data_IF_963781150665
#
_entry.id   IF_963781150665
#
_cell.length_a   1.000
_cell.length_b   1.000
_cell.length_c   1.000
_cell.angle_alpha   90.00
_cell.angle_beta   90.00
_cell.angle_gamma   90.00
#
_symmetry.space_group_name_H-M   'P 1'
#
loop_
_entity.id
_entity.type
_entity.pdbx_description
1 polymer ?
#
# COMPACT_ATOMS: atom_id res chain seq x y z
N UNK A 1 15.61 46.98 42.18
CA UNK A 1 14.56 47.23 43.18
C UNK A 1 13.20 46.60 42.54
N UNK A 2 12.87 44.95 42.63
CA UNK A 2 12.64 44.34 43.81
C UNK A 2 11.14 45.51 44.41
N UNK A 3 10.26 44.21 44.06
CA UNK A 3 9.07 44.62 45.21
C UNK A 3 8.34 42.96 44.79
N UNK A 4 7.88 41.90 45.99
CA UNK A 4 7.04 41.23 45.79
C UNK A 4 6.08 41.62 46.73
N UNK A 5 4.69 40.80 46.93
CA UNK A 5 3.87 41.28 47.81
C UNK A 5 3.35 40.02 47.15
N UNK A 6 2.97 39.08 48.11
CA UNK A 6 2.21 37.97 49.16
C UNK A 6 0.68 37.72 48.81
N UNK A 7 0.34 36.55 48.68
CA UNK A 7 -1.59 36.39 48.58
C UNK A 7 -1.32 35.51 49.60
N UNK A 8 -2.51 35.93 50.66
CA UNK A 8 -2.96 35.36 52.27
C UNK A 8 -4.64 34.57 52.07
N UNK A 9 -4.15 33.41 52.40
CA UNK A 9 -4.95 32.46 53.13
C UNK A 9 -6.35 33.14 53.37
N UNK A 10 -7.31 32.58 53.01
CA UNK A 10 -8.64 32.63 53.86
C UNK A 10 -9.60 31.58 54.00
N UNK A 11 -9.32 30.77 55.04
CA UNK A 11 -10.17 29.31 55.21
C UNK A 11 -11.55 29.79 55.74
N UNK A 12 -12.26 29.66 54.97
CA UNK A 12 -14.00 29.35 55.66
C UNK A 12 -15.06 28.40 55.66
N UNK A 13 -14.96 27.76 56.39
CA UNK A 13 -15.91 26.75 56.58
C UNK A 13 -17.27 26.80 56.13
N UNK A 14 -17.65 26.21 55.61
CA UNK A 14 -19.76 25.63 55.13
C UNK A 14 -19.62 24.45 54.85
N UNK A 15 -20.04 23.35 55.91
CA UNK A 15 -20.80 21.94 55.56
C UNK A 15 -22.16 21.98 54.68
N UNK A 16 -22.15 20.99 54.20
CA UNK A 16 -23.38 20.17 53.37
C UNK A 16 -22.64 19.43 52.58
N UNK A 17 -23.38 18.65 51.96
CA UNK A 17 -23.89 17.01 52.73
C UNK A 17 -23.75 15.95 51.86
N UNK A 18 -23.50 14.38 52.31
CA UNK A 18 -23.35 13.44 51.71
C UNK A 18 -24.20 13.08 50.41
N UNK A 19 -23.87 12.63 49.22
CA UNK A 19 -24.15 11.56 48.36
C UNK A 19 -23.48 11.28 46.92
N UNK A 20 -22.05 11.26 46.86
CA UNK A 20 -21.66 10.70 46.14
C UNK A 20 -20.98 9.13 46.31
N UNK A 21 -21.68 8.46 46.69
CA UNK A 21 -21.03 7.02 46.80
C UNK A 21 -21.91 5.87 46.03
N UNK A 22 -22.09 6.34 44.18
CA UNK A 22 -22.22 4.71 43.60
C UNK A 22 -21.91 4.72 42.02
N UNK A 23 -20.92 5.48 41.67
CA UNK A 23 -20.56 5.39 40.44
C UNK A 23 -19.33 4.97 40.36
N UNK A 24 -17.98 4.88 40.94
CA UNK A 24 -17.39 4.05 41.11
C UNK A 24 -16.81 2.61 40.67
N UNK A 25 -17.83 1.84 41.08
CA UNK A 25 -18.00 0.71 40.76
C UNK A 25 -17.96 -0.01 39.11
N UNK A 26 -18.66 0.68 38.12
CA UNK A 26 -19.19 0.20 37.34
C UNK A 26 -17.95 0.62 35.67
N UNK A 27 -17.02 1.03 36.06
CA UNK A 27 -16.26 1.32 35.59
C UNK A 27 -14.96 0.27 35.41
N UNK A 28 -15.02 0.02 36.42
CA UNK A 28 -13.70 -1.23 36.77
C UNK A 28 -14.22 -2.71 35.61
N UNK A 29 -15.54 -3.06 36.45
CA UNK A 29 -15.95 -4.26 35.58
C UNK A 29 -16.42 -4.61 34.19
N UNK A 30 -16.52 -3.74 33.33
CA UNK A 30 -16.46 -3.36 32.10
C UNK A 30 -15.29 -3.51 31.60
N UNK A 31 -14.10 -3.09 31.73
CA UNK A 31 -12.54 -3.08 31.34
C UNK A 31 -11.88 -4.40 31.92
N UNK A 32 -12.64 -5.50 32.84
CA UNK A 32 -12.22 -6.65 32.74
C UNK A 32 -12.52 -7.80 32.13
N UNK A 33 -13.77 -6.91 32.04
CA UNK A 33 -14.83 -8.10 31.03
C UNK A 33 -14.41 -7.65 29.26
N UNK A 34 -13.83 -6.68 28.89
CA UNK A 34 -13.20 -6.38 27.80
C UNK A 34 -12.05 -7.47 27.30
N UNK A 35 -10.91 -7.06 28.73
CA UNK A 35 -9.81 -7.95 28.74
C UNK A 35 -10.35 -9.06 28.43
N UNK A 36 -11.08 -9.67 29.41
CA UNK A 36 -10.85 -11.07 29.20
C UNK A 36 -11.76 -11.79 28.23
N UNK A 37 -12.31 -11.11 27.58
CA UNK A 37 -13.04 -11.48 26.01
C UNK A 37 -12.07 -11.83 24.93
N UNK A 38 -11.32 -10.64 24.90
CA UNK A 38 -9.84 -10.38 24.03
C UNK A 38 -9.06 -11.76 24.14
N UNK A 39 -8.79 -12.11 25.27
CA UNK A 39 -7.86 -12.91 25.52
C UNK A 39 -8.69 -14.61 25.66
N UNK A 40 -9.74 -14.93 25.45
CA UNK A 40 -10.23 -15.65 25.30
C UNK A 40 -10.63 -15.81 23.57
N UNK A 41 -10.75 -14.63 22.92
CA UNK A 41 -10.10 -14.51 21.44
C UNK A 41 -9.07 -14.93 20.87
N UNK A 42 -8.28 -14.80 21.81
CA UNK A 42 -6.58 -14.90 20.91
C UNK A 42 -6.32 -16.47 21.49
N UNK A 43 -6.82 -17.04 22.49
CA UNK A 43 -6.67 -18.53 22.86
C UNK A 43 -7.70 -19.65 22.21
N UNK A 44 -8.57 -18.74 21.52
CA UNK A 44 -9.59 -19.50 20.21
C UNK A 44 -8.80 -19.37 19.10
N UNK A 45 -8.45 -18.58 18.87
CA UNK A 45 -7.36 -18.24 17.59
C UNK A 45 -6.14 -18.60 17.26
N UNK A 46 -5.41 -19.01 18.56
CA UNK A 46 -4.24 -19.90 18.60
C UNK A 46 -4.60 -21.64 18.57
N UNK A 47 -5.44 -21.76 19.44
CA UNK A 47 -6.12 -22.91 18.94
C UNK A 47 -6.91 -23.57 17.42
N UNK A 48 -7.02 -23.07 16.62
CA UNK A 48 -7.37 -23.15 15.30
C UNK A 48 -6.19 -23.36 14.74
N UNK A 49 -5.26 -22.29 14.79
CA UNK A 49 -4.04 -22.27 13.99
C UNK A 49 -2.97 -23.41 14.27
N UNK A 50 -3.16 -23.57 15.75
CA UNK A 50 -2.42 -25.22 15.99
C UNK A 50 -3.01 -26.37 15.57
N UNK A 51 -4.17 -25.96 15.25
CA UNK A 51 -4.92 -27.59 15.07
C UNK A 51 -4.66 -27.93 13.41
N UNK A 52 -4.85 -26.70 12.62
CA UNK A 52 -4.38 -26.57 11.62
C UNK A 52 -2.92 -26.68 11.35
N UNK A 53 -2.02 -26.24 11.91
CA UNK A 53 -0.53 -26.57 11.47
C UNK A 53 -0.40 -28.27 11.89
N UNK A 54 -1.03 -28.53 12.63
CA UNK A 54 -1.15 -30.33 12.80
C UNK A 54 -1.71 -31.04 11.96
N UNK A 55 -2.82 -30.58 11.12
CA UNK A 55 -3.90 -31.09 9.90
C UNK A 55 -2.60 -30.97 9.04
N UNK A 56 -2.10 -29.65 8.82
CA UNK A 56 -0.86 -29.76 7.72
C UNK A 56 0.18 -30.75 7.67
N UNK A 57 0.58 -31.13 8.83
CA UNK A 57 1.61 -32.24 9.13
C UNK A 57 1.39 -33.55 9.11
N UNK A 58 0.09 -33.78 8.72
CA UNK A 58 0.30 -34.78 8.90
C UNK A 58 -0.61 -35.31 7.39
N UNK A 59 -1.36 -34.28 6.65
CA UNK A 59 -1.92 -34.57 5.09
C UNK A 59 -0.61 -34.30 4.39
N UNK A 60 0.03 -33.42 4.06
CA UNK A 60 1.05 -32.93 3.81
C UNK A 60 2.30 -34.47 2.98
N UNK A 61 2.53 -35.09 3.78
CA UNK A 61 3.10 -36.29 3.44
C UNK A 61 2.10 -37.23 2.57
N UNK A 62 1.18 -37.70 3.21
CA UNK A 62 0.37 -38.51 2.46
C UNK A 62 -0.10 -38.60 0.80
N UNK A 63 -0.55 -37.33 0.93
CA UNK A 63 -0.86 -36.10 -0.44
C UNK A 63 0.44 -36.49 -1.02
N UNK A 64 1.52 -36.09 -1.38
CA UNK A 64 2.97 -36.29 -2.24
C UNK A 64 2.61 -37.72 -2.00
N UNK A 65 2.48 -38.50 -1.38
CA UNK A 65 2.92 -40.49 -1.66
C UNK A 65 1.72 -40.50 -2.30
N UNK A 66 0.81 -40.19 -2.16
CA UNK A 66 -0.42 -40.78 -3.58
C UNK A 66 -0.36 -40.26 -4.58
N UNK A 67 0.32 -38.57 -5.15
CA UNK A 67 0.64 -38.47 -6.63
C UNK A 67 1.81 -39.07 -6.43
N UNK A 68 2.22 -39.54 -6.43
CA UNK A 68 3.94 -40.36 -6.85
C UNK A 68 3.25 -42.02 -6.90
N UNK A 69 1.67 -42.36 -6.80
CA UNK A 69 1.07 -43.76 -7.35
C UNK A 69 1.38 -44.41 -6.07
N UNK A 70 2.07 -44.34 -4.81
CA UNK A 70 1.94 -45.70 -3.95
C UNK A 70 1.12 -45.98 -3.26
N UNK A 71 1.17 -47.37 -2.95
CA UNK A 71 0.20 -47.82 -2.71
C UNK A 71 -0.26 -47.50 -0.98
N UNK A 72 -2.00 -47.88 -0.75
CA UNK A 72 -2.14 -47.36 1.23
C UNK A 72 -0.77 -48.40 1.77
N UNK A 73 -0.68 -49.82 1.37
CA UNK A 73 0.39 -50.46 2.56
C UNK A 73 1.94 -50.02 2.49
N UNK A 74 2.19 -49.40 0.94
CA UNK A 74 3.51 -49.06 1.08
C UNK A 74 3.90 -47.54 2.07
N UNK A 75 3.01 -46.62 1.74
CA UNK A 75 2.65 -45.63 2.26
C UNK A 75 3.04 -45.47 4.20
N UNK A 76 2.13 -46.82 4.66
CA UNK A 76 2.15 -46.81 6.22
C UNK A 76 3.36 -47.30 6.50
N UNK A 77 4.21 -48.26 5.88
CA UNK A 77 5.65 -48.48 6.28
C UNK A 77 6.65 -47.56 6.43
N UNK A 78 6.31 -46.15 4.94
CA UNK A 78 6.91 -45.40 4.96
C UNK A 78 6.98 -44.11 6.43
N UNK A 79 5.62 -44.28 6.73
CA UNK A 79 5.54 -43.49 8.22
C UNK A 79 5.69 -44.05 9.36
N UNK A 80 5.39 -44.97 9.21
CA UNK A 80 5.35 -45.62 10.78
C UNK A 80 6.46 -46.98 10.48
N UNK A 81 8.18 -46.62 10.68
CA UNK A 81 8.85 -47.81 10.08
C UNK A 81 9.13 -48.94 11.31
N UNK A 82 8.68 -48.44 12.60
CA UNK A 82 8.76 -49.72 13.80
C UNK A 82 7.45 -49.87 14.65
N UNK A 83 6.51 -49.97 13.86
CA UNK A 83 5.22 -50.71 14.52
C UNK A 83 4.94 -52.17 13.91
N UNK A 84 5.53 -53.48 14.42
CA UNK A 84 5.14 -54.62 14.32
C UNK A 84 5.01 -55.13 14.80
N UNK A 85 4.21 -55.38 16.39
CA UNK A 85 3.68 -56.99 17.31
C UNK A 85 3.85 -58.19 16.16
N UNK A 86 4.78 -59.18 16.44
CA UNK A 86 3.91 -60.63 15.95
C UNK A 86 5.58 -60.96 16.13
N UNK A 87 5.95 -62.23 16.66
CA UNK A 87 6.14 -63.38 16.74
C UNK A 87 7.64 -63.47 16.07
N UNK A 88 8.38 -64.03 17.14
CA UNK A 88 9.38 -65.57 17.55
C UNK A 88 10.17 -66.37 16.42
N UNK A 89 11.41 -65.98 16.22
CA UNK A 89 12.79 -67.16 15.71
C UNK A 89 12.91 -66.51 14.49
N UNK A 90 14.20 -65.64 13.65
CA UNK A 90 14.85 -65.96 12.66
C UNK A 90 15.87 -65.06 12.22
N UNK A 91 15.93 -63.90 13.70
CA UNK A 91 16.95 -63.21 13.49
C UNK A 91 18.87 -63.76 14.07
N UNK A 92 18.92 -64.84 14.78
CA UNK A 92 20.01 -65.62 14.78
C UNK A 92 20.70 -65.94 13.86
N UNK A 93 19.83 -66.22 12.58
CA UNK A 93 20.41 -67.09 11.82
C UNK A 93 21.11 -65.52 10.40
N UNK A 94 20.44 -65.13 10.54
CA UNK A 94 20.81 -63.90 9.67
C UNK A 94 22.62 -63.35 9.75
N UNK A 95 22.33 -62.81 11.39
CA UNK A 95 23.43 -61.94 11.81
C UNK A 95 24.63 -63.33 11.74
N UNK A 96 24.74 -64.61 12.17
CA UNK A 96 25.73 -65.63 11.76
C UNK A 96 26.04 -65.74 10.21
N UNK A 97 25.07 -65.79 9.02
CA UNK A 97 25.33 -65.47 7.93
C UNK A 97 26.09 -64.24 7.24
N UNK A 98 25.89 -63.23 8.04
CA UNK A 98 26.79 -61.87 7.32
C UNK A 98 27.91 -61.91 7.98
N UNK A 99 28.45 -62.62 8.97
CA UNK A 99 29.48 -62.83 9.72
C UNK A 99 30.49 -63.57 9.31
N UNK A 100 29.97 -64.67 8.32
CA UNK A 100 30.73 -65.19 7.78
C UNK A 100 31.23 -64.82 6.41
N UNK A 101 30.25 -64.21 5.73
CA UNK A 101 30.81 -63.69 4.46
C UNK A 101 31.77 -62.31 4.60
N UNK A 102 32.35 -61.91 5.75
CA UNK A 102 33.50 -60.75 5.78
C UNK A 102 34.70 -61.64 5.99
N UNK A 103 34.47 -62.69 5.98
CA UNK A 103 36.29 -62.98 6.47
C UNK A 103 36.35 -64.28 5.74
N UNK A 104 36.03 -63.81 4.51
CA UNK A 104 36.13 -64.81 3.12
C UNK A 104 37.04 -64.15 1.99
N UNK A 105 38.71 -64.29 2.10
CA UNK A 105 39.44 -63.58 1.23
C UNK A 105 39.06 -63.73 -0.43
N UNK A 106 38.64 -64.69 -0.66
CA UNK A 106 38.69 -65.44 -2.17
C UNK A 106 37.14 -64.54 -2.96
N UNK A 107 36.07 -64.01 -2.18
CA UNK A 107 35.44 -62.95 -2.54
C UNK A 107 35.86 -61.81 -3.09
N UNK A 108 37.04 -61.55 -2.97
CA UNK A 108 37.04 -60.02 -3.39
C UNK A 108 37.83 -60.00 -4.63
N UNK A 109 37.56 -61.15 -5.26
CA UNK A 109 38.25 -60.88 -7.13
C UNK A 109 37.78 -60.75 -8.06
N UNK A 110 36.55 -60.48 -8.18
CA UNK A 110 35.61 -60.27 -9.51
C UNK A 110 35.64 -58.15 -9.43
N UNK A 111 35.64 -58.00 -7.83
CA UNK A 111 35.26 -56.18 -8.01
C UNK A 111 36.51 -55.52 -8.26
N UNK A 112 37.64 -56.01 -8.60
CA UNK A 112 38.69 -55.38 -9.10
C UNK A 112 39.15 -55.87 -10.70
N UNK A 113 38.58 -56.49 -11.45
CA UNK A 113 38.11 -56.48 -12.65
C UNK A 113 37.47 -55.78 -13.28
N UNK A 114 36.04 -54.75 -12.43
CA UNK A 114 35.34 -54.06 -13.11
C UNK A 114 35.79 -52.62 -12.98
N UNK A 115 37.13 -52.35 -12.10
CA UNK A 115 37.28 -50.78 -11.77
C UNK A 115 38.59 -50.66 -13.01
N UNK A 116 38.92 -52.10 -13.45
CA UNK A 116 40.32 -50.83 -14.47
C UNK A 116 39.41 -51.10 -16.09
N UNK A 117 38.41 -51.31 -16.00
CA UNK A 117 37.67 -50.87 -17.20
C UNK A 117 37.14 -49.60 -17.60
N UNK A 118 36.98 -49.41 -16.42
CA UNK A 118 36.80 -47.69 -16.23
C UNK A 118 37.74 -46.44 -17.00
N UNK A 119 39.03 -46.83 -16.59
CA UNK A 119 40.20 -46.00 -16.67
C UNK A 119 40.45 -45.59 -18.12
N UNK A 120 39.80 -46.22 -19.11
CA UNK A 120 40.28 -46.13 -20.48
C UNK A 120 39.31 -45.09 -21.08
N UNK A 121 38.43 -44.42 -20.69
CA UNK A 121 37.98 -42.59 -21.35
C UNK A 121 38.57 -41.94 -21.82
N UNK A 122 38.81 -41.80 -23.22
CA UNK A 122 39.90 -40.43 -23.76
C UNK A 122 39.52 -39.37 -23.11
N UNK A 123 40.76 -38.57 -23.65
CA UNK A 123 40.48 -37.00 -22.89
C UNK A 123 38.95 -36.32 -22.90
N UNK A 124 38.80 -36.67 -24.17
CA UNK A 124 37.64 -35.64 -24.79
C UNK A 124 36.12 -36.27 -24.15
N UNK A 125 35.98 -37.46 -23.61
CA UNK A 125 34.98 -38.54 -23.38
C UNK A 125 34.58 -37.74 -21.61
N UNK A 126 36.14 -37.32 -21.11
CA UNK A 126 36.16 -36.94 -19.58
C UNK A 126 35.30 -35.63 -19.92
N UNK A 127 35.92 -34.60 -21.04
CA UNK A 127 35.67 -33.39 -20.70
C UNK A 127 33.92 -33.15 -21.46
N UNK A 128 33.52 -34.32 -22.12
CA UNK A 128 32.23 -34.39 -22.84
C UNK A 128 31.24 -34.80 -21.32
N UNK A 129 31.47 -35.52 -20.76
CA UNK A 129 30.58 -36.41 -19.62
C UNK A 129 30.79 -34.75 -18.45
N UNK A 130 31.86 -33.86 -18.05
CA UNK A 130 31.83 -33.24 -16.90
C UNK A 130 30.71 -31.75 -17.77
N UNK A 131 31.18 -31.62 -18.78
CA UNK A 131 29.74 -30.52 -19.49
C UNK A 131 28.74 -30.84 -19.17
N UNK A 132 28.12 -32.60 -19.54
CA UNK A 132 26.84 -32.87 -19.66
C UNK A 132 26.59 -32.60 -17.98
N UNK A 133 27.31 -33.19 -17.08
CA UNK A 133 27.07 -33.20 -15.74
C UNK A 133 26.54 -32.07 -15.40
N UNK A 134 27.75 -30.95 -15.89
CA UNK A 134 27.74 -29.46 -15.47
C UNK A 134 25.93 -29.30 -15.48
N UNK A 135 25.45 -29.45 -17.18
CA UNK A 135 24.41 -28.71 -17.85
C UNK A 135 22.96 -29.61 -17.37
N UNK A 136 23.21 -30.80 -16.89
CA UNK A 136 22.17 -31.43 -15.77
C UNK A 136 22.19 -30.74 -14.33
N UNK A 137 22.87 -30.48 -13.49
CA UNK A 137 22.90 -29.60 -12.22
C UNK A 137 22.52 -28.37 -12.51
N UNK A 138 22.78 -27.46 -14.01
CA UNK A 138 22.60 -25.87 -14.20
C UNK A 138 20.58 -26.39 -14.49
N UNK A 139 20.63 -27.23 -14.90
CA UNK A 139 18.97 -27.53 -15.46
C UNK A 139 18.31 -28.22 -14.29
N UNK A 140 18.45 -28.81 -13.54
CA UNK A 140 17.73 -29.32 -11.94
C UNK A 140 17.50 -27.96 -11.08
N UNK A 141 18.93 -26.71 -10.91
CA UNK A 141 18.78 -25.50 -10.18
C UNK A 141 17.83 -24.62 -11.12
N UNK A 142 17.46 -24.73 -12.21
CA UNK A 142 16.70 -23.99 -13.06
C UNK A 142 15.17 -24.05 -12.60
N UNK A 143 14.66 -25.90 -12.84
CA UNK A 143 13.51 -26.38 -12.17
C UNK A 143 13.09 -26.28 -10.81
N UNK A 144 14.38 -26.12 -9.62
CA UNK A 144 14.01 -25.96 -8.47
C UNK A 144 13.49 -24.63 -8.26
N UNK A 145 13.97 -23.70 -9.03
CA UNK A 145 13.81 -22.01 -8.72
C UNK A 145 12.57 -21.94 -9.37
N UNK A 146 12.16 -22.62 -10.78
CA UNK A 146 11.14 -22.41 -11.18
C UNK A 146 9.92 -23.24 -9.74
N UNK A 147 10.43 -23.55 -9.70
CA UNK A 147 9.36 -24.51 -9.06
C UNK A 147 8.39 -24.09 -7.78
N UNK A 148 10.00 -23.15 -7.00
CA UNK A 148 9.45 -22.35 -5.92
C UNK A 148 9.22 -21.25 -6.43
N UNK A 149 9.53 -20.55 -7.41
CA UNK A 149 8.56 -19.03 -8.09
C UNK A 149 7.11 -19.58 -7.87
N UNK A 150 6.93 -20.62 -8.91
CA UNK A 150 5.35 -21.39 -9.14
C UNK A 150 4.51 -21.34 -8.01
N UNK A 151 5.69 -22.11 -6.79
CA UNK A 151 4.48 -22.40 -5.18
C UNK A 151 4.31 -20.75 -4.81
N UNK A 152 5.31 -19.64 -4.70
CA UNK A 152 5.18 -18.84 -4.17
C UNK A 152 3.86 -17.92 -4.79
N UNK A 153 3.91 -18.31 -6.04
CA UNK A 153 2.94 -17.39 -7.15
C UNK A 153 1.57 -18.02 -7.24
N UNK A 154 1.20 -19.35 -6.67
CA UNK A 154 0.27 -19.98 -6.33
C UNK A 154 -0.05 -19.59 -4.99
N UNK A 155 0.48 -19.33 -4.14
CA UNK A 155 0.43 -18.91 -2.64
C UNK A 155 -0.16 -17.58 -2.45
N UNK A 156 -0.08 -16.36 -3.41
CA UNK A 156 0.17 -15.08 -3.48
C UNK A 156 -1.20 -14.98 -4.13
N UNK A 157 -1.65 -15.93 -5.05
CA UNK A 157 -3.31 -16.32 -5.80
C UNK A 157 -4.17 -16.44 -4.58
N UNK A 158 -4.18 -17.40 -3.73
CA UNK A 158 -4.92 -18.08 -2.40
C UNK A 158 -4.84 -16.67 -1.37
N UNK A 159 -3.87 -15.92 -1.43
CA UNK A 159 -3.74 -14.64 -0.33
C UNK A 159 -5.00 -13.74 -0.94
N UNK A 160 -5.16 -14.17 -2.42
CA UNK A 160 -5.92 -12.73 -2.87
C UNK A 160 -6.93 -12.99 -2.84
N UNK A 161 -7.28 -14.79 -3.09
CA UNK A 161 -8.42 -15.17 -3.47
C UNK A 161 -9.77 -14.90 -1.73
N UNK A 162 -8.38 -15.08 -1.03
CA UNK A 162 -8.53 -14.94 0.33
C UNK A 162 -9.58 -13.48 1.06
N UNK A 163 -8.64 -12.63 0.21
CA UNK A 163 -8.58 -11.52 0.57
C UNK A 163 -10.09 -10.69 0.06
N UNK A 164 -9.88 -11.21 -0.94
CA UNK A 164 -11.31 -10.98 -1.80
C UNK A 164 -12.80 -11.54 -1.10
N UNK A 165 -12.43 -12.50 -0.75
CA UNK A 165 -13.49 -13.59 0.13
C UNK A 165 -13.56 -12.37 1.22
N UNK A 166 -13.15 -11.95 2.24
CA UNK A 166 -13.10 -10.93 3.26
C UNK A 166 -13.29 -9.68 3.06
N UNK A 167 -13.27 -9.12 2.05
CA UNK A 167 -13.68 -7.55 1.19
C UNK A 167 -15.25 -8.30 0.56
N UNK A 168 -15.86 -9.46 0.46
CA UNK A 168 -17.00 -9.30 -0.09
C UNK A 168 -17.95 -9.53 1.59
N UNK A 169 -17.21 -10.40 2.26
CA UNK A 169 -17.71 -10.72 3.42
C UNK A 169 -17.99 -9.55 4.54
N UNK A 170 -17.49 -8.75 4.43
CA UNK A 170 -17.13 -7.12 4.93
C UNK A 170 -18.03 -6.01 4.62
N UNK A 171 -18.33 -6.04 3.11
CA UNK A 171 -18.82 -5.37 2.08
C UNK A 171 -20.40 -5.78 2.69
N UNK A 172 -20.91 -7.27 2.59
CA UNK A 172 -22.38 -7.93 3.11
C UNK A 172 -22.43 -7.21 4.46
N UNK A 173 -21.63 -7.47 5.50
CA UNK A 173 -21.94 -6.94 7.05
C UNK A 173 -22.12 -5.26 6.86
N UNK A 174 -21.65 -4.39 6.45
CA UNK A 174 -22.12 -2.88 6.31
C UNK A 174 -23.08 -2.64 5.43
N UNK A 175 -23.15 -4.18 4.49
CA UNK A 175 -24.61 -3.18 3.44
C UNK A 175 -25.79 -3.82 4.70
N UNK A 176 -25.55 -4.80 5.46
CA UNK A 176 -26.87 -5.16 6.36
C UNK A 176 -26.85 -4.27 7.31
N UNK A 177 -25.54 -3.98 7.90
CA UNK A 177 -25.68 -2.60 9.05
C UNK A 177 -26.90 -0.96 8.33
N UNK A 178 -26.40 -0.90 7.02
CA UNK A 178 -26.85 0.15 6.27
C UNK A 178 -28.78 -0.16 5.96
N UNK A 179 -28.83 -1.64 5.91
CA UNK A 179 -30.17 -1.73 5.83
C UNK A 179 -30.88 -1.82 7.40
N UNK A 180 -30.52 -1.93 8.56
CA UNK A 180 -30.96 -2.43 9.98
C UNK A 180 -31.06 -0.53 9.91
N UNK A 181 -29.77 0.28 10.18
CA UNK A 181 -30.52 1.57 10.02
C UNK A 181 -30.88 2.30 9.43
N UNK A 182 -31.37 2.09 8.04
CA UNK A 182 -32.53 2.22 7.26
C UNK A 182 -34.03 1.71 7.68
N UNK A 183 -34.15 0.92 8.50
CA UNK A 183 -35.37 0.23 9.19
C UNK A 183 -35.59 1.18 10.15
N UNK A 184 -34.76 1.57 11.04
CA UNK A 184 -34.76 2.12 12.36
C UNK A 184 -34.95 3.34 11.97
N UNK A 185 -34.68 4.57 10.95
CA UNK A 185 -34.94 5.28 9.98
C UNK A 185 -36.69 6.08 9.74
N UNK A 186 -37.33 4.59 9.52
CA UNK A 186 -38.92 4.89 9.55
C UNK A 186 -39.51 5.36 7.54
N UNK A 187 -38.40 5.04 6.97
CA UNK A 187 -38.50 5.33 5.39
C UNK A 187 -39.00 4.45 4.61
N UNK A 188 -39.83 4.65 4.23
CA UNK A 188 -41.01 3.66 3.37
C UNK A 188 -40.22 3.26 1.60
N UNK A 189 -39.86 2.26 1.41
CA UNK A 189 -39.19 1.83 0.40
C UNK A 189 -40.09 1.91 -0.70
N UNK A 190 -39.43 2.34 -1.89
CA UNK A 190 -39.97 2.56 -3.39
C UNK A 190 -38.99 1.88 -3.91
N UNK A 191 -39.92 0.65 -4.49
CA UNK A 191 -39.14 -0.13 -5.48
C UNK A 191 -38.58 0.21 -6.82
N UNK A 192 -37.89 -0.35 -7.79
CA UNK A 192 -37.07 -0.33 -8.89
C UNK A 192 -37.91 0.33 -10.34
N UNK A 193 -37.55 1.27 -11.04
CA UNK A 193 -37.30 1.53 -12.59
C UNK A 193 -37.81 3.02 -12.19
N UNK A 194 -36.79 3.66 -12.74
CA UNK A 194 -37.15 5.02 -13.44
C UNK A 194 -36.01 5.64 -14.33
N UNK A 195 -36.40 5.88 -15.63
CA UNK A 195 -35.61 6.45 -16.90
C UNK A 195 -35.35 7.57 -16.04
N UNK A 196 -33.93 8.11 -16.21
CA UNK A 196 -33.90 9.24 -16.64
C UNK A 196 -34.31 10.47 -17.20
N UNK A 197 -35.38 10.59 -17.03
CA UNK A 197 -36.30 11.65 -18.52
C UNK A 197 -35.66 13.36 -17.10
N UNK A 198 -34.81 13.70 -18.39
CA UNK A 198 -34.30 15.40 -18.39
C UNK A 198 -36.14 16.20 -18.02
N UNK A 199 -35.77 16.81 -16.96
CA UNK A 199 -36.30 17.64 -16.15
C UNK A 199 -35.63 18.73 -16.03
N UNK A 200 -35.66 19.79 -16.93
CA UNK A 200 -35.51 21.19 -17.08
C UNK A 200 -36.86 21.63 -16.23
N UNK A 201 -36.39 22.41 -15.20
CA UNK A 201 -37.19 22.72 -14.32
C UNK A 201 -36.37 24.10 -14.07
N UNK A 202 -36.40 25.01 -15.07
CA UNK A 202 -36.53 26.26 -15.19
C UNK A 202 -36.73 27.16 -13.50
N UNK A 203 -35.84 26.92 -12.41
CA UNK A 203 -35.59 27.54 -10.96
C UNK A 203 -35.67 29.40 -11.94
N UNK A 204 -36.66 30.11 -11.81
CA UNK A 204 -36.22 31.30 -12.31
C UNK A 204 -34.85 32.33 -11.14
N UNK A 205 -33.79 33.19 -11.85
CA UNK A 205 -32.83 33.99 -11.24
C UNK A 205 -34.21 34.71 -9.94
N UNK A 206 -33.22 34.32 -8.61
CA UNK A 206 -33.33 35.16 -7.65
C UNK A 206 -31.89 35.66 -7.19
N UNK A 207 -30.93 36.45 -7.29
CA UNK A 207 -30.09 37.15 -6.99
C UNK A 207 -30.99 37.43 -5.86
N UNK A 208 -30.68 36.38 -4.94
CA UNK A 208 -30.37 36.79 -3.49
C UNK A 208 -29.68 37.55 -3.08
N UNK A 209 -29.31 38.77 -2.73
CA UNK A 209 -28.07 39.23 -1.79
C UNK A 209 -27.76 38.38 -0.55
N UNK A 210 -26.41 38.12 -0.56
CA UNK A 210 -25.20 37.73 0.50
C UNK A 210 -25.77 38.35 1.91
N UNK A 211 -26.98 38.56 1.69
CA UNK A 211 -27.01 38.89 3.36
C UNK A 211 -27.66 38.26 3.84
N UNK A 212 -27.39 36.45 3.91
CA UNK A 212 -27.53 35.33 4.56
C UNK A 212 -26.87 35.48 6.64
N UNK A 213 -27.19 36.52 7.08
CA UNK A 213 -26.50 36.20 8.50
C UNK A 213 -26.38 34.75 9.32
N UNK A 214 -25.01 34.88 9.62
CA UNK A 214 -24.14 33.55 9.99
C UNK A 214 -25.04 32.86 10.95
N UNK A 215 -25.63 31.41 10.92
CA UNK A 215 -26.46 30.77 11.54
C UNK A 215 -25.76 30.98 12.91
N UNK A 216 -26.52 31.14 14.01
CA UNK A 216 -26.12 31.34 15.64
C UNK A 216 -25.47 30.23 15.81
N UNK A 217 -24.27 30.62 16.36
CA UNK A 217 -23.16 29.51 16.59
C UNK A 217 -23.31 28.49 17.68
N UNK A 218 -23.18 27.27 16.79
CA UNK A 218 -23.63 25.81 17.05
C UNK A 218 -23.23 25.60 18.98
N UNK A 219 -23.38 24.33 19.40
CA UNK A 219 -22.89 24.38 20.73
C UNK A 219 -21.63 24.26 21.18
N UNK A 220 -20.63 23.52 19.65
CA UNK A 220 -19.15 23.35 19.24
C UNK A 220 -18.35 24.72 18.88
N UNK A 221 -18.79 25.68 17.61
CA UNK A 221 -18.74 26.72 17.96
C UNK A 221 -18.36 27.87 18.96
N UNK A 222 -19.54 27.26 20.05
CA UNK A 222 -19.55 28.36 21.37
C UNK A 222 -18.12 27.81 22.39
N UNK A 223 -18.22 26.46 22.00
CA UNK A 223 -16.72 25.83 23.11
C UNK A 223 -15.58 25.71 22.63
N UNK A 224 -15.40 26.12 21.17
CA UNK A 224 -14.04 26.43 20.58
C UNK A 224 -13.63 27.49 20.09
N UNK A 225 -13.60 28.71 20.24
CA UNK A 225 -13.44 29.82 19.33
C UNK A 225 -12.28 29.84 18.56
N UNK A 226 -11.00 28.61 18.30
CA UNK A 226 -10.28 28.97 17.24
C UNK A 226 -11.91 28.21 16.06
N UNK A 227 -12.50 27.59 16.46
CA UNK A 227 -13.17 27.18 14.82
C UNK A 227 -14.20 28.28 14.75
N UNK A 228 -14.54 28.63 15.51
CA UNK A 228 -15.72 29.76 15.24
C UNK A 228 -14.63 31.07 14.05
N UNK A 229 -13.39 31.46 14.22
CA UNK A 229 -12.88 32.19 13.93
C UNK A 229 -12.69 31.44 12.27
N UNK A 230 -12.52 30.40 12.31
CA UNK A 230 -11.99 29.48 11.20
C UNK A 230 -13.68 29.72 10.09
N UNK A 231 -14.85 29.69 10.30
CA UNK A 231 -15.96 30.19 9.80
C UNK A 231 -15.95 31.80 9.43
N UNK A 232 -16.24 32.59 10.47
CA UNK A 232 -15.20 33.97 10.41
C UNK A 232 -14.60 34.32 9.03
N UNK A 233 -13.34 33.65 9.08
CA UNK A 233 -12.36 34.23 8.15
C UNK A 233 -13.02 33.21 6.67
N UNK A 234 -13.67 32.42 7.05
CA UNK A 234 -14.15 31.56 5.50
C UNK A 234 -15.39 32.60 4.92
N UNK A 235 -16.18 33.10 5.67
CA UNK A 235 -17.14 34.60 5.21
C UNK A 235 -16.58 35.07 4.54
N UNK A 236 -15.30 35.85 5.35
CA UNK A 236 -14.70 37.04 4.77
C UNK A 236 -14.12 36.78 3.12
N UNK A 237 -13.55 35.74 3.53
CA UNK A 237 -13.11 34.83 2.00
C UNK A 237 -14.25 34.68 0.66
N UNK A 238 -14.98 34.21 1.24
CA UNK A 238 -16.26 34.54 -0.08
C UNK A 238 -16.79 35.91 -0.11
N UNK A 239 -16.85 36.49 0.47
CA UNK A 239 -17.16 38.22 0.07
C UNK A 239 -15.95 38.92 -0.57
N UNK A 240 -14.78 38.57 -0.23
CA UNK A 240 -13.49 39.27 -0.87
C UNK A 240 -13.53 38.87 -2.28
N UNK A 241 -13.77 37.03 -2.69
CA UNK A 241 -13.93 36.68 -3.80
C UNK A 241 -15.58 36.98 -4.44
N UNK A 242 -16.17 37.25 -4.14
CA UNK A 242 -17.60 37.37 -4.81
C UNK A 242 -17.40 38.75 -4.94
N UNK A 243 -16.59 39.92 -4.52
CA UNK A 243 -15.98 41.52 -4.99
C UNK A 243 -15.31 41.30 -6.15
N UNK A 244 -14.38 40.30 -6.00
CA UNK A 244 -13.37 40.14 -6.90
C UNK A 244 -13.47 39.28 -8.55
N UNK A 245 -14.53 38.37 -8.29
CA UNK A 245 -15.20 37.33 -9.23
C UNK A 245 -16.21 36.60 -8.93
N UNK A 246 -17.39 37.68 -9.23
CA UNK A 246 -18.86 36.90 -8.82
C UNK A 246 -18.99 35.40 -9.54
N UNK A 247 -18.34 35.25 -10.67
CA UNK A 247 -18.77 33.88 -11.36
C UNK A 247 -17.90 33.13 -10.79
N UNK A 248 -16.87 32.93 -10.03
CA UNK A 248 -16.22 31.88 -9.32
C UNK A 248 -16.87 30.60 -8.73
N UNK A 249 -17.13 30.84 -7.51
CA UNK A 249 -18.16 30.63 -6.34
C UNK A 249 -19.30 29.58 -7.30
N UNK A 250 -19.93 30.45 -8.31
CA UNK A 250 -21.49 29.61 -9.01
C UNK A 250 -20.68 28.78 -9.94
N UNK A 251 -19.52 28.78 -10.58
CA UNK A 251 -19.06 28.06 -11.14
C UNK A 251 -18.65 27.04 -10.81
N UNK A 252 -17.44 26.89 -10.09
CA UNK A 252 -16.98 25.61 -9.08
C UNK A 252 -18.27 24.63 -8.71
N UNK A 253 -19.28 25.17 -8.26
CA UNK A 253 -20.56 24.22 -8.02
C UNK A 253 -20.96 22.99 -9.03
N UNK A 254 -21.09 23.79 -10.37
CA UNK A 254 -21.01 23.38 -11.34
C UNK A 254 -20.61 22.11 -11.97
N UNK A 255 -19.17 22.27 -12.16
CA UNK A 255 -18.12 21.27 -12.45
C UNK A 255 -16.81 21.60 -12.24
N UNK A 256 -15.95 20.68 -11.80
CA UNK A 256 -14.42 20.60 -12.32
C UNK A 256 -14.01 19.93 -13.42
N UNK A 257 -12.76 20.91 -13.99
CA UNK A 257 -11.82 20.43 -14.81
C UNK A 257 -10.85 21.04 -14.76
N UNK A 258 -10.27 20.40 -13.39
CA UNK A 258 -8.36 20.91 -13.54
C UNK A 258 -7.57 20.21 -14.43
N UNK A 259 -6.51 21.03 -14.67
CA UNK A 259 -5.60 20.00 -15.90
C UNK A 259 -4.22 19.46 -15.26
N UNK A 260 -4.22 20.06 -14.03
CA UNK A 260 -2.41 19.36 -13.11
C UNK A 260 -3.50 18.77 -12.11
N UNK A 261 -3.24 17.72 -11.80
CA UNK A 261 -2.81 16.78 -10.36
C UNK A 261 -1.78 16.90 -9.99
N UNK A 262 -2.01 17.15 -8.62
CA UNK A 262 -0.69 17.07 -7.45
C UNK A 262 -0.51 16.03 -6.26
N UNK A 263 0.39 15.35 -6.74
CA UNK A 263 0.87 14.58 -4.97
C UNK A 263 1.58 15.30 -4.16
N UNK A 264 1.26 16.08 -3.44
CA UNK A 264 2.06 16.52 -2.02
C UNK A 264 2.02 15.86 -1.04
N UNK A 265 2.76 16.69 0.06
CA UNK A 265 3.13 16.35 1.39
C UNK A 265 1.83 16.75 2.78
N UNK A 266 1.71 15.90 3.53
CA UNK A 266 0.69 16.61 4.02
C UNK A 266 1.33 17.86 5.32
N UNK A 267 2.33 18.00 4.89
CA UNK A 267 3.38 19.16 5.64
C UNK A 267 2.31 20.41 5.65
N UNK A 268 1.68 20.93 6.40
CA UNK A 268 1.04 22.52 6.78
C UNK A 268 1.73 23.60 5.76
N UNK A 269 2.72 23.62 6.23
CA UNK A 269 3.49 24.63 5.59
C UNK A 269 3.58 24.69 3.63
N UNK A 270 3.11 23.52 3.71
CA UNK A 270 3.07 23.26 1.80
C UNK A 270 1.64 23.44 1.18
N UNK A 271 0.64 24.23 1.33
CA UNK A 271 -0.63 24.44 0.95
C UNK A 271 -0.89 24.58 -0.53
N UNK A 272 -0.93 23.50 -2.05
CA UNK A 272 -0.88 23.66 -3.22
C UNK A 272 -1.20 25.06 -3.60
N UNK A 273 -2.42 25.32 -2.98
CA UNK A 273 -2.88 26.19 -3.87
C UNK A 273 -2.75 27.83 -3.75
N UNK A 274 -2.14 27.74 -2.42
CA UNK A 274 -1.46 29.12 -1.63
C UNK A 274 -0.11 28.84 -2.36
N UNK A 275 1.08 28.16 -2.18
CA UNK A 275 2.22 28.23 -2.84
C UNK A 275 2.96 28.16 -4.56
N UNK A 276 1.43 27.86 -4.91
CA UNK A 276 1.21 28.10 -6.53
C UNK A 276 0.30 29.54 -7.05
N UNK A 277 -0.01 30.34 -5.97
CA UNK A 277 -0.80 31.28 -6.54
C UNK A 277 -1.94 30.84 -7.42
N UNK A 278 -2.65 29.28 -7.03
CA UNK A 278 -3.57 29.07 -8.17
C UNK A 278 -5.09 29.29 -7.42
N UNK A 279 -6.39 29.52 -8.38
CA UNK A 279 -7.60 29.55 -7.62
C UNK A 279 -8.08 27.99 -7.21
N UNK A 280 -9.02 27.78 -6.76
CA UNK A 280 -9.90 26.45 -6.14
C UNK A 280 -10.40 25.85 -7.84
N UNK A 281 -10.27 25.19 -7.80
CA UNK A 281 -10.82 24.18 -9.07
C UNK A 281 -9.78 23.95 -9.86
N UNK A 282 -8.67 24.22 -10.03
CA UNK A 282 -7.20 24.80 -11.19
C UNK A 282 -6.51 23.13 -10.48
N UNK A 283 -6.52 22.83 -9.16
CA UNK A 283 -5.78 21.64 -9.36
C UNK A 283 -6.48 20.64 -8.68
N UNK A 284 -6.12 19.36 -9.17
CA UNK A 284 -6.68 17.98 -8.35
C UNK A 284 -5.77 17.15 -7.57
N UNK A 285 -6.19 17.01 -6.27
CA UNK A 285 -4.78 17.19 -5.04
C UNK A 285 -4.77 15.73 -4.24
N UNK A 286 -4.11 15.12 -3.87
CA UNK A 286 -3.79 14.33 -3.32
C UNK A 286 -2.26 14.82 -1.87
N UNK A 287 -2.53 14.09 -0.93
CA UNK A 287 -1.69 14.92 0.28
C UNK A 287 -1.31 14.03 1.07
N UNK A 288 -0.31 13.07 1.40
CA UNK A 288 0.33 12.03 2.09
C UNK A 288 1.54 12.36 2.81
N UNK A 289 2.04 11.57 3.93
CA UNK A 289 3.57 11.84 4.71
C UNK A 289 4.33 11.33 3.46
N UNK A 290 5.47 12.90 3.12
CA UNK A 290 6.70 12.58 2.28
C UNK A 290 6.26 12.18 0.86
N UNK A 291 4.81 12.69 0.44
CA UNK A 291 4.90 13.13 -0.97
C UNK A 291 5.19 11.36 -1.76
N UNK A 292 4.26 10.57 -1.01
CA UNK A 292 4.98 9.16 -1.60
C UNK A 292 3.20 8.71 -2.73
N UNK A 293 4.06 8.20 -3.58
CA UNK A 293 2.98 7.31 -4.40
C UNK A 293 3.40 5.90 -4.33
N UNK A 294 2.81 4.81 -3.90
CA UNK A 294 2.78 3.63 -3.71
C UNK A 294 1.92 2.60 -4.22
N UNK A 295 2.58 1.15 -4.92
CA UNK A 295 1.41 0.31 -5.62
C UNK A 295 0.64 -0.21 -5.01
N UNK A 296 0.96 -0.48 -3.45
CA UNK A 296 0.07 -0.69 -2.32
C UNK A 296 -0.80 0.16 -1.58
N UNK A 297 -0.78 1.45 -2.20
CA UNK A 297 -1.80 2.29 -1.01
C UNK A 297 -2.89 2.55 -2.07
N UNK A 298 -4.07 2.28 -1.93
CA UNK A 298 -5.28 1.94 -2.53
C UNK A 298 -5.83 4.08 -3.05
N UNK A 299 -5.36 4.45 -1.65
CA UNK A 299 -5.90 6.11 -1.83
C UNK A 299 -5.00 6.76 -2.53
N UNK A 300 -4.00 6.81 -2.92
CA UNK A 300 -3.16 7.52 -3.71
C UNK A 300 -3.25 6.69 -5.20
N UNK A 301 -3.99 5.72 -5.65
CA UNK A 301 -4.33 4.71 -6.53
C UNK A 301 -5.65 4.96 -7.41
N UNK A 302 -6.06 5.54 -6.23
CA UNK A 302 -7.86 6.02 -6.95
C UNK A 302 -7.12 6.88 -7.08
N UNK A 303 -7.33 8.17 -6.32
CA UNK A 303 -6.95 9.42 -6.76
C UNK A 303 -6.55 9.89 -7.85
N UNK A 304 -5.06 9.17 -8.16
CA UNK A 304 -4.70 9.20 -9.30
C UNK A 304 -5.47 8.67 -11.16
N UNK A 305 -5.96 7.15 -10.86
CA UNK A 305 -6.66 6.57 -11.71
C UNK A 305 -7.82 7.90 -12.08
N UNK A 306 -8.65 8.39 -10.90
CA UNK A 306 -9.96 9.50 -11.16
C UNK A 306 -9.38 10.29 -12.08
N UNK A 307 -8.17 11.10 -11.42
CA UNK A 307 -7.63 12.25 -11.84
C UNK A 307 -7.43 12.26 -13.62
N UNK A 308 -6.83 10.69 -13.96
CA UNK A 308 -6.32 10.20 -15.62
C UNK A 308 -7.81 9.92 -15.85
N UNK A 309 -8.58 9.18 -16.06
CA UNK A 309 -9.70 8.45 -16.48
C UNK A 309 -10.86 9.16 -16.44
N UNK A 310 -11.27 10.40 -15.81
CA UNK A 310 -12.26 10.59 -15.42
C UNK A 310 -12.44 12.28 -15.11
N UNK A 311 -11.50 13.24 -14.59
CA UNK A 311 -10.50 14.47 -14.95
C UNK A 311 -10.74 14.64 -15.87
N UNK A 312 -9.81 13.91 -16.60
CA UNK A 312 -8.90 14.08 -18.16
C UNK A 312 -7.51 14.88 -17.48
N UNK A 313 -6.69 15.11 -16.91
CA UNK A 313 -5.57 15.88 -16.24
C UNK A 313 -4.14 16.01 -17.43
N UNK A 314 -3.79 16.72 -17.54
CA UNK A 314 -2.95 17.05 -18.56
C UNK A 314 -1.15 16.54 -18.06
N UNK A 315 -1.53 16.87 -16.09
CA UNK A 315 -0.15 17.23 -15.79
C UNK A 315 -0.59 16.87 -14.41
N UNK A 316 0.79 15.31 -14.03
CA UNK A 316 0.90 15.21 -12.79
C UNK A 316 1.72 15.69 -12.40
N UNK A 317 2.10 16.37 -11.23
CA UNK A 317 3.14 16.73 -10.33
C UNK A 317 3.39 16.38 -9.20
N UNK A 318 4.34 15.22 -9.14
CA UNK A 318 4.83 15.07 -7.49
C UNK A 318 5.88 15.87 -7.32
N UNK A 319 5.29 16.55 -5.84
CA UNK A 319 5.75 17.77 -5.01
C UNK A 319 6.83 17.09 -3.89
N UNK A 320 7.95 17.46 -3.94
CA UNK A 320 8.62 17.21 -2.83
C UNK A 320 8.98 18.70 -1.85
N UNK A 321 9.54 18.78 -0.71
CA UNK A 321 9.63 20.14 -0.57
C UNK A 321 10.88 20.45 1.04
N UNK A 322 11.76 20.78 0.99
CA UNK A 322 12.70 20.91 2.15
C UNK A 322 12.62 21.27 3.27
N UNK A 323 12.83 20.63 4.33
CA UNK A 323 12.51 20.35 5.34
C UNK A 323 11.68 19.50 5.55
N UNK A 324 11.33 18.48 4.94
CA UNK A 324 10.09 17.60 5.15
C UNK A 324 10.39 16.77 6.05
N UNK A 325 9.09 16.52 7.07
CA UNK A 325 9.37 15.86 8.83
C UNK A 325 9.47 13.91 8.49
N UNK A 326 8.60 13.63 7.35
CA UNK A 326 8.54 12.52 6.97
C UNK A 326 10.34 11.99 6.46
N UNK A 327 11.15 13.02 5.81
CA UNK A 327 12.33 12.06 5.44
C UNK A 327 13.21 12.11 6.39
N UNK A 328 13.29 13.49 7.26
CA UNK A 328 13.87 13.66 8.67
C UNK A 328 13.79 12.67 9.20
N UNK A 329 12.50 11.75 9.88
CA UNK A 329 12.16 10.88 10.94
C UNK A 329 13.03 9.71 10.03
N UNK A 330 12.69 9.51 8.52
CA UNK A 330 13.21 7.99 8.02
C UNK A 330 14.94 8.47 7.95
N UNK A 331 15.94 9.52 8.02
CA UNK A 331 17.01 9.31 7.85
C UNK A 331 17.47 9.27 9.36
N UNK A 332 16.65 9.50 10.30
CA UNK A 332 16.92 8.95 11.72
C UNK A 332 16.68 7.70 12.11
N UNK A 333 17.71 7.60 13.25
CA UNK A 333 17.06 6.28 13.75
C UNK A 333 16.12 5.61 14.27
N UNK A 334 15.10 4.73 14.30
CA UNK A 334 14.00 4.36 14.97
C UNK A 334 14.43 4.50 16.39
N UNK A 335 13.34 5.12 16.98
CA UNK A 335 13.88 4.42 18.66
C UNK A 335 13.00 3.49 18.75
N UNK A 336 13.88 3.05 19.96
CA UNK A 336 13.53 1.47 20.43
C UNK A 336 11.97 1.32 20.78
N UNK A 337 11.26 2.69 21.06
CA UNK A 337 9.68 3.01 21.24
C UNK A 337 8.72 2.06 20.59
N UNK A 338 9.50 2.36 18.82
CA UNK A 338 8.48 1.82 17.66
C UNK A 338 7.72 0.68 17.91
N UNK A 339 8.19 -0.83 18.89
CA UNK A 339 7.83 -1.72 19.21
C UNK A 339 6.74 -1.98 20.70
N UNK A 340 6.86 -0.49 20.73
CA UNK A 340 5.59 -0.54 22.12
C UNK A 340 4.35 0.52 21.74
N UNK A 341 4.83 1.63 21.07
CA UNK A 341 3.70 2.18 20.59
C UNK A 341 2.96 2.13 18.84
N UNK A 342 2.06 2.00 19.22
CA UNK A 342 1.38 1.39 17.86
C UNK A 342 1.22 2.76 16.83
N UNK A 343 0.95 4.12 17.37
CA UNK A 343 1.31 5.09 15.87
C UNK A 343 2.44 5.09 15.54
N UNK A 344 3.30 5.21 16.60
CA UNK A 344 5.16 5.00 16.19
C UNK A 344 5.11 3.69 14.83
N UNK A 345 4.50 2.50 15.18
CA UNK A 345 4.69 1.14 14.24
C UNK A 345 3.76 1.54 13.07
N UNK A 346 2.85 2.57 12.99
CA UNK A 346 2.20 2.70 11.83
C UNK A 346 3.28 3.90 10.98
N UNK A 347 3.44 5.08 11.58
CA UNK A 347 4.30 6.03 10.77
C UNK A 347 5.62 5.25 10.54
N UNK A 348 6.27 4.58 11.49
CA UNK A 348 7.25 3.62 10.73
C UNK A 348 7.40 2.99 9.73
N UNK A 349 6.25 1.94 9.87
CA UNK A 349 5.65 1.00 8.51
C UNK A 349 5.87 1.98 7.09
N UNK A 350 5.04 3.01 7.23
CA UNK A 350 4.67 4.47 5.88
C UNK A 350 6.18 4.87 5.65
N UNK A 351 7.16 4.98 6.27
CA UNK A 351 8.51 5.46 6.31
C UNK A 351 9.42 4.62 5.77
N UNK A 352 8.77 3.26 5.66
CA UNK A 352 9.97 2.18 5.06
C UNK A 352 10.14 2.50 3.70
N UNK A 353 9.79 2.89 2.20
CA UNK A 353 10.22 2.96 1.17
C UNK A 353 11.13 4.21 1.29
N UNK A 354 10.97 5.31 1.96
CA UNK A 354 12.08 6.67 2.22
C UNK A 354 13.69 6.15 3.24
N UNK A 355 13.30 5.28 4.26
CA UNK A 355 14.54 4.55 4.93
C UNK A 355 15.21 3.80 3.62
N UNK A 356 14.27 2.74 2.62
CA UNK A 356 14.91 2.18 1.96
C UNK A 356 15.58 2.90 1.05
N UNK A 357 15.29 4.00 0.85
CA UNK A 357 15.90 4.79 -0.61
C UNK A 357 17.26 5.35 0.11
N UNK A 358 17.05 5.82 1.36
CA UNK A 358 17.98 6.67 2.11
C UNK A 358 19.14 5.63 2.53
N UNK A 359 19.26 4.15 2.58
CA UNK A 359 20.17 3.23 2.69
C UNK A 359 20.83 2.84 1.56
N UNK A 360 20.15 2.91 0.45
CA UNK A 360 20.59 2.23 -1.01
C UNK A 360 20.59 3.02 -1.96
N UNK A 361 20.49 4.86 -1.48
CA UNK A 361 20.91 5.37 -2.55
C UNK A 361 22.51 5.88 -2.61
N UNK A 362 23.21 5.75 -3.96
CA UNK A 362 24.71 5.96 -3.96
C UNK A 362 24.90 7.71 -4.46
N UNK A 363 23.64 8.42 -4.09
CA UNK A 363 24.20 9.55 -3.81
C UNK A 363 25.27 10.62 -3.23
N UNK A 364 26.30 11.18 -3.76
CA UNK A 364 27.42 11.24 -2.59
C UNK A 364 27.15 11.94 -1.32
N UNK A 365 26.44 12.82 -1.56
CA UNK A 365 25.82 13.74 0.04
C UNK A 365 25.02 12.93 0.84
N UNK A 366 24.43 11.88 0.28
CA UNK A 366 23.84 10.74 1.10
C UNK A 366 24.57 9.79 1.73
N UNK A 367 25.57 9.05 1.00
CA UNK A 367 26.43 8.32 1.19
C UNK A 367 27.45 8.22 1.25
N UNK A 368 28.09 9.80 1.09
CA UNK A 368 29.17 10.27 2.48
C UNK A 368 28.56 10.26 4.08
N UNK A 369 27.31 11.09 4.24
CA UNK A 369 26.51 11.13 5.46
C UNK A 369 26.71 9.96 5.95
N UNK A 370 25.80 8.75 5.41
CA UNK A 370 25.96 7.64 5.34
C UNK A 370 27.18 7.15 6.10
N UNK A 371 28.10 6.78 5.64
CA UNK A 371 28.86 6.43 5.75
C UNK A 371 29.88 6.70 7.37
N UNK A 372 29.38 8.21 7.16
CA UNK A 372 30.38 8.80 8.63
C UNK A 372 29.60 8.52 9.60
N UNK A 373 28.55 7.85 9.54
CA UNK A 373 27.66 7.48 10.83
C UNK A 373 27.28 6.39 10.77
N UNK A 374 27.68 5.34 10.67
CA UNK A 374 27.33 3.92 10.29
C UNK A 374 27.13 3.22 11.76
N UNK A 375 28.52 3.87 12.37
CA UNK A 375 28.23 3.07 14.00
C UNK A 375 27.66 4.25 15.27
N UNK A 376 26.59 5.19 14.68
CA UNK A 376 26.46 6.06 15.31
C UNK A 376 25.30 6.58 15.10
N UNK A 377 23.96 6.13 16.71
CA UNK A 377 23.24 6.90 16.81
C UNK A 377 23.14 8.21 15.83
N UNK A 378 21.77 8.29 14.97
CA UNK A 378 21.67 9.50 14.05
C UNK A 378 20.22 9.90 14.79
N UNK A 379 20.37 10.39 15.37
CA UNK A 379 18.97 12.06 15.22
C UNK A 379 18.52 12.75 14.36
N UNK A 380 17.34 13.02 14.44
CA UNK A 380 17.19 13.99 13.17
C UNK A 380 17.84 15.43 13.17
N UNK A 381 18.44 15.73 13.92
CA UNK A 381 19.28 17.08 14.55
C UNK A 381 20.37 17.21 14.25
N UNK A 382 20.67 15.97 13.73
CA UNK A 382 22.28 15.21 13.25
C UNK A 382 21.99 15.62 11.29
N UNK A 383 21.32 15.63 11.20
CA UNK A 383 20.58 15.56 9.39
C UNK A 383 21.33 17.08 8.63
N UNK A 384 21.88 16.95 8.43
CA UNK A 384 22.61 18.31 7.73
C UNK A 384 21.29 18.83 6.50
N UNK A 385 21.38 20.22 6.04
CA UNK A 385 20.39 20.55 5.09
C UNK A 385 20.61 20.17 3.58
N UNK A 386 21.73 19.58 2.99
CA UNK A 386 22.46 19.25 2.42
C UNK A 386 21.69 17.41 1.94
N UNK A 387 22.32 16.70 3.00
CA UNK A 387 21.81 15.21 2.99
C UNK A 387 20.29 15.25 3.00
N UNK A 388 19.83 15.98 3.50
CA UNK A 388 17.96 16.08 3.73
C UNK A 388 17.39 16.21 2.23
N UNK A 389 18.01 17.46 1.73
CA UNK A 389 17.77 18.03 0.58
C UNK A 389 17.92 16.86 -0.66
N UNK A 390 19.14 16.27 -0.11
CA UNK A 390 19.09 15.44 -1.86
C UNK A 390 18.13 14.16 -1.20
N UNK A 391 18.02 13.57 -0.37
CA UNK A 391 17.26 12.74 -0.27
C UNK A 391 15.30 13.21 -0.23
N UNK A 392 14.92 14.07 -0.08
CA UNK A 392 14.02 14.72 -0.53
C UNK A 392 13.83 14.63 -2.22
N UNK A 393 14.85 15.27 -2.58
CA UNK A 393 14.97 15.06 -4.22
C UNK A 393 14.98 13.35 -5.00
N UNK A 394 15.72 12.74 -4.14
CA UNK A 394 15.18 11.35 -4.60
C UNK A 394 14.48 10.63 -4.29
N UNK A 395 13.59 11.15 -3.50
CA UNK A 395 11.88 10.51 -2.67
C UNK A 395 11.17 11.15 -4.27
N UNK A 396 10.98 12.40 -4.65
CA UNK A 396 10.48 13.01 -5.99
C UNK A 396 11.01 12.16 -7.37
N UNK A 397 11.86 11.90 -7.63
CA UNK A 397 12.40 11.10 -8.70
C UNK A 397 11.63 9.87 -8.59
N UNK A 398 12.33 8.85 -7.77
CA UNK A 398 11.25 7.80 -7.04
C UNK A 398 9.95 7.80 -7.68
N UNK A 399 9.11 8.62 -6.48
CA UNK A 399 7.55 8.75 -6.83
C UNK A 399 6.79 9.22 -8.54
N UNK A 400 7.76 9.90 -9.31
CA UNK A 400 7.81 10.45 -10.85
C UNK A 400 7.81 8.82 -11.47
N UNK A 401 8.90 7.98 -11.24
CA UNK A 401 9.47 6.46 -11.66
C UNK A 401 7.70 5.85 -11.30
N UNK A 402 7.20 6.07 -10.67
CA UNK A 402 6.29 4.89 -9.61
C UNK A 402 5.11 5.35 -10.21
N UNK A 403 4.74 6.82 -10.60
CA UNK A 403 3.65 7.06 -11.01
C UNK A 403 3.47 6.66 -12.41
N UNK A 404 4.79 7.38 -13.37
CA UNK A 404 4.90 6.61 -14.67
C UNK A 404 4.74 5.60 -15.16
N UNK A 405 5.48 4.02 -14.47
CA UNK A 405 5.20 2.75 -14.33
C UNK A 405 3.06 2.68 -13.88
N UNK A 406 2.86 3.33 -13.55
CA UNK A 406 0.86 3.12 -13.07
C UNK A 406 0.16 2.92 -14.16
N UNK A 407 -0.31 1.53 -13.92
CA UNK A 407 -1.37 1.08 -15.26
C UNK A 407 -2.20 2.00 -15.46
N UNK A 408 -2.81 2.97 -15.14
CA UNK A 408 -3.58 3.57 -15.52
C UNK A 408 -2.59 5.34 -16.51
N UNK A 409 -1.44 5.66 -16.12
CA UNK A 409 -0.95 6.38 -16.79
C UNK A 409 -0.18 5.97 -18.09
N UNK A 410 0.28 4.74 -18.49
CA UNK A 410 0.96 3.53 -19.11
C UNK A 410 -0.71 3.45 -20.56
N UNK A 411 -1.45 3.07 -20.06
CA UNK A 411 -2.77 3.07 -20.64
C UNK A 411 -3.18 4.44 -21.15
N UNK A 412 -2.92 5.51 -20.61
CA UNK A 412 -2.77 7.04 -21.00
C UNK A 412 -2.32 6.77 -22.52
N UNK A 413 -1.25 6.86 -22.10
CA UNK A 413 -0.08 7.17 -23.20
C UNK A 413 0.23 6.42 -23.98
N UNK A 414 -0.29 4.84 -23.89
CA UNK A 414 -0.63 4.14 -25.38
C UNK A 414 -1.87 4.63 -26.02
N UNK A 415 -3.51 4.73 -25.24
CA UNK A 415 -4.08 5.46 -26.04
C UNK A 415 -4.01 6.90 -27.07
N UNK A 416 -2.74 7.47 -26.30
CA UNK A 416 -2.50 8.83 -26.61
C UNK A 416 -1.80 8.44 -28.35
N UNK A 417 -0.56 7.29 -27.81
CA UNK A 417 0.56 7.51 -29.00
C UNK A 417 -0.39 6.79 -30.11
N UNK A 418 -1.31 5.76 -29.98
CA UNK A 418 -2.60 5.29 -30.47
C UNK A 418 -3.16 5.99 -31.76
N UNK A 419 -3.64 7.25 -31.32
CA UNK A 419 -4.15 8.53 -31.59
C UNK A 419 -3.46 9.01 -32.86
N UNK A 420 -2.46 9.12 -32.41
CA UNK A 420 -1.50 10.36 -33.16
C UNK A 420 -1.23 9.12 -34.34
N UNK A 421 -0.94 8.33 -34.23
CA UNK A 421 -0.87 7.20 -35.45
C UNK A 421 -2.21 7.27 -36.32
N UNK A 422 -3.38 7.38 -35.87
CA UNK A 422 -4.28 7.07 -36.79
C UNK A 422 -4.72 8.98 -37.14
N UNK A 423 -4.33 9.57 -36.82
CA UNK A 423 -4.50 10.61 -37.68
C UNK A 423 -3.23 11.47 -38.47
N UNK A 424 -2.45 10.20 -38.32
CA UNK A 424 -0.85 10.44 -39.63
C UNK A 424 -1.10 9.56 -40.44
N UNK A 425 -2.08 8.27 -40.36
CA UNK A 425 -2.86 7.45 -41.50
C UNK A 425 -4.10 8.22 -42.39
N UNK A 426 -4.86 8.75 -41.54
CA UNK A 426 -5.87 9.15 -42.31
C UNK A 426 -5.45 10.72 -43.48
N UNK A 427 -4.01 11.50 -42.63
CA UNK A 427 -3.59 12.54 -43.23
C UNK A 427 -2.73 12.26 -43.95
N UNK A 428 -2.28 10.79 -44.18
CA UNK A 428 -1.45 10.08 -45.91
C UNK A 428 -2.05 9.42 -46.57
N UNK A 429 -3.41 9.74 -46.57
CA UNK A 429 -4.38 9.27 -47.94
C UNK A 429 -4.76 8.35 -48.54
N UNK A 430 -5.15 7.15 -47.93
CA UNK A 430 -5.92 5.75 -47.83
C UNK A 430 -6.72 5.53 -47.06
N UNK A 431 -7.91 6.19 -47.92
CA UNK A 431 -8.97 5.98 -47.46
C UNK A 431 -9.37 4.99 -48.30
N UNK A 432 -9.76 3.68 -47.73
CA UNK A 432 -10.50 2.66 -48.06
C UNK A 432 -11.74 2.74 -47.79
N UNK A 433 -13.13 3.02 -48.12
CA UNK A 433 -14.46 3.11 -47.13
C UNK A 433 -14.75 1.78 -47.32
N UNK A 434 -14.73 0.87 -46.41
CA UNK A 434 -15.96 0.01 -45.98
C UNK A 434 -16.48 0.62 -45.05
N UNK A 435 -17.85 0.40 -45.00
CA UNK A 435 -18.85 0.60 -44.32
C UNK A 435 -19.51 -0.77 -42.98
N UNK A 436 -18.84 -0.20 -42.34
CA UNK A 436 -20.23 -1.59 -41.23
C UNK A 436 -20.35 -1.10 -40.10
N UNK A 437 -21.57 -0.47 -40.24
CA UNK A 437 -22.73 -0.12 -39.30
C UNK A 437 -23.32 -1.47 -37.71
N UNK A 438 -22.52 -1.25 -37.14
CA UNK A 438 -22.58 -2.37 -36.11
C UNK A 438 -22.09 -1.64 -34.41
N UNK A 439 -23.77 -1.25 -33.97
CA UNK A 439 -23.81 -1.12 -32.29
C UNK A 439 -22.92 0.41 -31.49
N UNK A 440 -23.36 1.56 -31.71
CA UNK A 440 -23.05 2.50 -31.19
C UNK A 440 -23.05 2.38 -29.86
N UNK A 441 -21.81 1.93 -28.79
CA UNK A 441 -21.83 2.09 -27.49
C UNK A 441 -22.04 3.14 -27.19
N UNK A 442 -22.57 3.84 -26.17
CA UNK A 442 -22.62 5.36 -25.51
C UNK A 442 -21.51 5.86 -24.84
N UNK A 443 -20.82 5.88 -26.38
CA UNK A 443 -19.42 6.77 -25.96
C UNK A 443 -19.72 8.33 -25.09
N UNK A 444 -19.36 7.63 -23.58
CA UNK A 444 -19.11 8.69 -22.61
C UNK A 444 -17.99 9.68 -22.65
N UNK A 445 -18.24 10.91 -22.29
CA UNK A 445 -17.39 12.36 -22.55
C UNK A 445 -15.97 11.59 -22.73
N UNK A 446 -15.52 12.35 -24.22
CA UNK A 446 -14.51 12.87 -24.97
C UNK A 446 -13.32 11.75 -25.05
N UNK A 447 -13.82 11.03 -25.97
CA UNK A 447 -12.72 9.56 -26.27
C UNK A 447 -11.52 10.70 -26.83
N UNK A 448 -11.05 11.68 -27.04
CA UNK A 448 -9.99 11.60 -27.68
C UNK A 448 -8.39 11.79 -26.91
N UNK A 449 -7.71 11.09 -27.14
CA UNK A 449 -6.48 11.02 -25.96
C UNK A 449 -6.30 12.30 -25.69
N UNK A 450 -5.87 12.02 -24.46
CA UNK A 450 -5.08 13.45 -23.55
C UNK A 450 -3.22 13.03 -23.65
N UNK A 451 -2.81 14.68 -24.25
CA UNK A 451 -1.00 14.34 -23.73
C UNK A 451 -0.92 14.19 -22.38
N UNK A 452 -0.40 13.47 -21.89
CA UNK A 452 -0.30 13.03 -20.41
C UNK A 452 1.28 12.90 -19.91
N UNK A 453 1.48 14.07 -18.59
CA UNK A 453 3.02 14.36 -18.55
C UNK A 453 2.73 14.55 -17.05
N UNK A 454 4.41 13.73 -16.42
CA UNK A 454 4.11 13.57 -15.04
C UNK A 454 5.81 14.20 -14.58
N UNK A 455 5.45 15.30 -13.51
CA UNK A 455 6.74 16.11 -13.51
C UNK A 455 7.50 15.70 -11.65
N UNK A 456 8.24 16.18 -11.80
CA UNK A 456 9.23 16.25 -10.69
C UNK A 456 9.45 17.49 -9.72
N UNK A 457 8.91 18.14 -8.85
CA UNK A 457 9.16 19.33 -8.35
C UNK A 457 9.81 19.38 -6.98
N UNK A 458 10.14 20.59 -6.80
CA UNK A 458 10.49 20.64 -5.46
C UNK A 458 10.19 22.21 -4.56
N UNK A 459 9.55 21.93 -3.74
CA UNK A 459 9.31 23.44 -3.15
C UNK A 459 10.44 23.62 -1.72
N UNK A 460 11.31 24.72 -2.39
CA UNK A 460 12.10 25.47 -1.03
C UNK A 460 11.63 26.16 0.12
N UNK A 461 11.25 25.64 1.06
CA UNK A 461 10.65 26.68 2.59
C UNK A 461 11.28 27.71 2.94
N UNK A 462 12.83 27.64 2.79
CA UNK A 462 13.55 29.24 3.30
C UNK A 462 13.22 30.01 1.76
N UNK A 463 13.07 29.75 0.83
CA UNK A 463 13.27 30.87 -0.85
C UNK A 463 11.69 31.01 -0.78
N UNK A 464 10.53 30.38 -0.57
CA UNK A 464 9.38 30.21 -0.85
C UNK A 464 9.28 29.55 -2.34
N UNK A 465 10.10 29.53 -2.87
CA UNK A 465 10.51 28.76 -4.73
C UNK A 465 10.19 27.72 -5.02
N UNK A 466 9.60 26.84 -6.29
CA UNK A 466 9.23 26.07 -6.53
C UNK A 466 10.61 25.71 -7.73
N UNK A 467 10.94 24.93 -7.61
CA UNK A 467 12.50 24.16 -8.76
C UNK A 467 12.20 23.18 -9.59
N UNK A 468 12.57 23.00 -10.90
CA UNK A 468 11.71 21.89 -11.39
C UNK A 468 12.77 20.89 -11.30
N UNK A 469 13.15 19.76 -11.31
CA UNK A 469 13.99 18.56 -10.80
C UNK A 469 14.37 18.12 -12.65
N UNK A 470 13.51 18.31 -13.62
CA UNK A 470 13.82 18.18 -14.82
C UNK A 470 13.88 16.82 -15.22
N UNK A 471 12.97 15.70 -14.60
CA UNK A 471 12.65 14.55 -14.34
C UNK A 471 11.07 14.31 -15.10
N UNK A 472 10.64 15.23 -15.80
CA UNK A 472 8.98 15.13 -16.56
C UNK A 472 9.68 13.64 -17.62
N UNK A 473 8.44 13.36 -17.98
CA UNK A 473 8.07 11.65 -18.24
C UNK A 473 6.98 12.06 -19.02
N UNK A 474 6.71 11.79 -20.37
CA UNK A 474 5.53 11.38 -20.98
C UNK A 474 5.51 10.66 -21.81
N UNK A 475 4.48 10.37 -23.18
CA UNK A 475 4.20 9.04 -23.79
C UNK A 475 5.10 9.33 -24.85
N UNK A 476 5.84 8.17 -25.01
CA UNK A 476 6.64 8.20 -26.70
C UNK A 476 6.53 9.26 -27.59
N UNK A 477 7.38 10.00 -28.41
CA UNK A 477 6.99 10.73 -29.31
C UNK A 477 6.18 10.74 -30.24
#
# INVERSE_FOLDING_TARGET
>A
MASGEHYRDNKGDSSASDSDADLTDDLGGAREAFEDERSQRRARQAARQARSRQDEKEEKPVRVMRSLGLNKTTMHKLLHPHSSQGSGTDDESLLAQQKRARDDPEAQAPARRRASAAAAASPRRRVYIAVVVLCLVILIGIGAVLGVLYAKRTQERAASEAADSQRMADKAALDAQGEAMQSSLGMASGGPHGTATTGAAAHGLATTPLDAALPSPTGAMQRFPELQALFAANQEWVNETMATDPTLIPSLAKAQKPKLAYVGCSDSRVPETTILHTKPGELFVTRNIGNQYLVDDLSSETVLSYAVAHVAVQHIIVMGHTSCGAVKAAIADSSDEVLTNMDETRIDTWLRPIRSLYATSTRPEIASFRNAHKDKKVTGDDVTSEVWRAVVEENVKLNVQRVAVDSTVQRSWAKWSEGKHASSIVASGAASSTSMQGHRLVRRASEEPVELWVHGWLYDLDTGLVQDLGVSVGPSA
#
